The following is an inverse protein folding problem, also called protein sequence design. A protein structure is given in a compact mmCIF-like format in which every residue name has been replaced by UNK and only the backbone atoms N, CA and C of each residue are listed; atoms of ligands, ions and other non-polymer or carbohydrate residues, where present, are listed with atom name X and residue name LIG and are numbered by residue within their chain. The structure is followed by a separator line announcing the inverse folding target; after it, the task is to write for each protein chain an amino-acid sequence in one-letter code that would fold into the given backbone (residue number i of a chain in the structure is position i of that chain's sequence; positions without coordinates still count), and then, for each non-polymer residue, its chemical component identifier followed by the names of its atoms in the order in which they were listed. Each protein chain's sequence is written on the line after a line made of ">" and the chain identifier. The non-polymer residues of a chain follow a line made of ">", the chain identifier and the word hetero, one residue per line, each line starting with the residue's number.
data_IF_611557146058
#
_entry.id   IF_611557146058
#
_cell.length_a   1.000
_cell.length_b   1.000
_cell.length_c   1.000
_cell.angle_alpha   90.00
_cell.angle_beta   90.00
_cell.angle_gamma   90.00
#
_symmetry.space_group_name_H-M   'P 1'
#
loop_
_entity.id
_entity.type
_entity.pdbx_description
1 polymer ?
#
# COMPACT_ATOMS: atom_id res chain seq x y z
N UNK A 1 26.00 -10.12 -13.97
CA UNK A 1 26.01 -10.48 -12.42
C UNK A 1 24.37 -9.95 -12.24
N UNK A 2 23.73 -11.35 -12.01
CA UNK A 2 21.95 -11.37 -12.10
C UNK A 2 21.48 -10.04 -11.83
N UNK A 3 20.91 -9.91 -12.55
CA UNK A 3 19.44 -9.11 -12.41
C UNK A 3 18.51 -10.08 -11.61
N UNK A 4 18.25 -9.73 -10.65
CA UNK A 4 16.51 -10.46 -9.69
C UNK A 4 15.67 -10.23 -10.80
N UNK A 5 15.63 -11.38 -11.39
CA UNK A 5 14.14 -11.48 -12.41
C UNK A 5 13.20 -10.86 -11.67
N UNK A 6 11.92 -10.37 -12.48
CA UNK A 6 10.55 -10.41 -12.11
C UNK A 6 10.06 -11.66 -11.81
N UNK A 7 10.39 -12.30 -12.13
CA UNK A 7 10.04 -14.15 -11.85
C UNK A 7 10.75 -14.22 -10.45
N UNK A 8 11.97 -14.29 -9.93
CA UNK A 8 12.54 -14.68 -8.66
C UNK A 8 11.50 -13.63 -7.66
N UNK A 9 11.76 -12.28 -7.65
CA UNK A 9 10.59 -11.69 -6.82
C UNK A 9 9.39 -12.30 -7.06
N UNK A 10 8.73 -12.42 -7.59
CA UNK A 10 7.16 -13.27 -7.49
C UNK A 10 7.26 -14.52 -6.89
N UNK A 11 8.32 -14.91 -7.10
CA UNK A 11 9.04 -16.65 -6.34
C UNK A 11 8.96 -16.19 -4.33
N UNK A 12 9.93 -15.34 -4.31
CA UNK A 12 9.61 -14.49 -3.19
C UNK A 12 8.84 -13.60 -2.30
N UNK A 13 7.87 -13.21 -3.13
CA UNK A 13 6.63 -12.66 -2.65
C UNK A 13 5.49 -13.93 -2.65
N UNK A 14 5.74 -14.65 -3.42
CA UNK A 14 4.76 -15.88 -3.30
C UNK A 14 4.80 -16.17 -1.80
N UNK A 15 6.04 -16.87 -1.30
CA UNK A 15 6.51 -17.53 -0.28
C UNK A 15 6.05 -16.74 0.89
N UNK A 16 6.10 -15.23 1.44
CA UNK A 16 6.28 -14.19 2.05
C UNK A 16 4.45 -14.63 2.29
N UNK A 17 3.50 -14.41 1.11
CA UNK A 17 2.49 -14.33 0.97
C UNK A 17 1.68 -15.59 1.44
N UNK A 18 2.11 -17.07 1.82
CA UNK A 18 2.12 -17.82 2.45
C UNK A 18 2.00 -17.67 3.59
N UNK A 19 2.79 -16.88 4.26
CA UNK A 19 3.00 -16.35 5.71
C UNK A 19 2.19 -15.62 6.38
N UNK A 20 2.36 -14.36 5.21
CA UNK A 20 1.41 -13.23 5.80
C UNK A 20 -0.19 -13.40 5.46
N UNK A 21 -0.41 -14.19 4.56
CA UNK A 21 -1.97 -14.06 3.88
C UNK A 21 -1.90 -13.35 2.53
N UNK A 22 -2.28 -13.95 1.12
CA UNK A 22 -2.97 -12.45 0.17
C UNK A 22 -4.11 -11.34 0.56
N UNK A 23 -4.39 -11.74 1.39
CA UNK A 23 -5.56 -10.81 1.94
C UNK A 23 -5.20 -10.36 2.92
N UNK A 24 -4.44 -10.19 3.59
CA UNK A 24 -3.61 -8.83 4.54
C UNK A 24 -2.63 -8.24 3.79
N UNK A 25 -1.81 -7.99 2.67
CA UNK A 25 -1.39 -7.45 1.44
C UNK A 25 -2.37 -6.11 1.54
N UNK A 26 -3.65 -6.06 1.01
CA UNK A 26 -4.48 -4.85 0.57
C UNK A 26 -4.85 -3.98 1.63
N UNK A 27 -4.91 -5.01 2.42
CA UNK A 27 -5.16 -3.80 4.02
C UNK A 27 -3.80 -2.92 4.36
N UNK A 28 -2.77 -4.27 4.46
CA UNK A 28 -1.76 -3.28 4.33
C UNK A 28 -1.07 -1.49 3.32
N UNK A 29 -1.57 -2.47 2.31
CA UNK A 29 -0.81 -1.10 1.50
C UNK A 29 -1.94 0.01 1.24
N UNK A 30 -3.11 -0.45 1.94
CA UNK A 30 -3.96 1.22 1.92
C UNK A 30 -3.85 1.40 3.03
N UNK A 31 -3.45 1.23 3.77
CA UNK A 31 -3.12 2.15 5.61
C UNK A 31 -1.70 2.55 5.15
N UNK A 32 -0.74 2.20 4.26
CA UNK A 32 0.59 2.28 3.83
C UNK A 32 0.22 3.77 3.09
N UNK A 33 -0.96 3.48 1.78
CA UNK A 33 -0.95 4.59 1.35
C UNK A 33 -2.05 5.87 1.56
N UNK A 34 -2.99 5.62 2.59
CA UNK A 34 -3.13 6.50 3.29
C UNK A 34 -2.63 7.48 4.09
N UNK A 35 -1.44 6.89 4.71
CA UNK A 35 -0.36 7.64 5.31
C UNK A 35 0.58 8.68 4.65
N UNK A 36 1.10 7.41 3.28
CA UNK A 36 1.63 8.45 2.46
C UNK A 36 0.86 9.34 1.62
N UNK A 37 -0.10 9.60 1.57
CA UNK A 37 -0.99 10.22 1.22
C UNK A 37 -1.17 11.42 2.12
N UNK A 38 -1.42 11.25 3.07
CA UNK A 38 -1.36 12.67 4.32
C UNK A 38 -0.31 12.96 4.31
N UNK A 39 0.91 12.10 4.54
CA UNK A 39 2.40 12.70 4.58
C UNK A 39 2.43 13.93 3.33
N UNK A 40 2.25 13.24 2.09
CA UNK A 40 2.49 14.16 1.02
C UNK A 40 1.56 15.45 1.06
N UNK A 41 0.59 15.47 1.44
CA UNK A 41 -0.27 16.52 1.59
C UNK A 41 0.51 17.53 2.35
N UNK A 42 0.67 17.17 3.75
CA UNK A 42 1.07 17.96 5.10
C UNK A 42 2.44 18.55 4.69
N UNK A 43 3.48 18.27 3.51
CA UNK A 43 4.88 18.79 2.76
C UNK A 43 4.75 19.92 2.05
N UNK A 44 3.36 19.41 0.90
CA UNK A 44 2.61 20.34 0.12
C UNK A 44 1.56 20.89 0.77
N UNK A 45 1.49 21.35 2.05
CA UNK A 45 0.65 22.17 2.54
C UNK A 45 -0.66 22.58 1.96
N UNK A 46 -1.12 21.28 1.45
CA UNK A 46 -2.64 21.31 0.76
C UNK A 46 -3.80 21.11 2.16
N UNK A 47 -5.31 21.69 2.26
CA UNK A 47 -5.95 21.18 3.13
C UNK A 47 -5.88 19.33 3.38
N UNK A 48 -6.13 19.28 4.68
CA UNK A 48 -7.00 18.30 4.94
C UNK A 48 -8.36 17.58 4.36
N UNK A 49 -8.66 16.72 2.99
CA UNK A 49 -9.87 16.33 3.14
C UNK A 49 -10.22 16.06 4.00
N UNK A 50 -11.19 16.22 4.69
CA UNK A 50 -11.76 15.66 5.84
C UNK A 50 -12.80 14.38 5.69
N UNK A 51 -12.42 13.35 5.70
CA UNK A 51 -12.99 12.34 5.44
C UNK A 51 -14.45 12.38 5.71
N UNK A 52 -14.99 13.29 5.27
CA UNK A 52 -17.01 13.08 5.04
C UNK A 52 -17.19 13.59 4.16
N UNK A 53 -16.84 12.65 3.13
CA UNK A 53 -18.15 12.63 1.96
C UNK A 53 -17.90 10.82 1.20
N UNK A 54 -18.51 9.89 1.43
CA UNK A 54 -19.10 8.99 0.94
C UNK A 54 -19.12 7.70 1.95
N UNK A 55 -20.51 7.78 2.65
CA UNK A 55 -21.57 6.81 3.05
C UNK A 55 -22.98 7.50 2.32
N UNK A 56 -22.86 7.63 1.33
CA UNK A 56 -23.82 7.88 0.08
C UNK A 56 -24.71 6.64 1.19
N UNK A 57 -26.08 7.08 0.92
CA UNK A 57 -27.04 6.01 0.68
C UNK A 57 -27.18 4.65 0.45
#
# INVERSE_FOLDING_TARGET
>A
MGSIGPWELILVLAILLIIVGPGKLPGVGKAIGKSIGEFKRARDGEPEPTDQEKKAE
#
